data_IF_383450329461
#
_entry.id   IF_383450329461
#
_cell.length_a   1.000
_cell.length_b   1.000
_cell.length_c   1.000
_cell.angle_alpha   90.00
_cell.angle_beta   90.00
_cell.angle_gamma   90.00
#
_symmetry.space_group_name_H-M   'P 1'
#
loop_
_entity.id
_entity.type
_entity.pdbx_description
1 polymer ?
#
# COMPACT_ATOMS: atom_id res chain seq x y z
N UNK A 1 -4.74 0.55 3.78
CA UNK A 1 -5.89 0.69 3.11
C UNK A 1 -7.07 -0.20 3.88
N UNK A 2 -7.94 1.18 3.27
CA UNK A 2 -9.63 0.77 4.03
C UNK A 2 -10.10 -0.69 3.99
N UNK A 3 -11.21 -1.15 3.83
CA UNK A 3 -11.67 -2.42 3.35
C UNK A 3 -12.26 -2.30 2.24
N UNK A 4 -12.92 -0.77 2.14
CA UNK A 4 -13.48 -0.62 0.90
C UNK A 4 -12.54 -0.61 -0.33
N UNK A 5 -11.50 0.22 0.04
CA UNK A 5 -10.55 0.57 -0.71
C UNK A 5 -9.94 -0.85 -1.10
N UNK A 6 -9.93 -2.03 -0.60
CA UNK A 6 -9.16 -3.42 -0.80
C UNK A 6 -10.28 -3.63 -2.19
N UNK A 7 -11.80 -4.08 -1.41
CA UNK A 7 -12.69 -4.50 -2.39
C UNK A 7 -12.65 -3.89 -3.79
N UNK A 8 -12.97 -2.19 -4.02
CA UNK A 8 -12.27 -1.57 -5.15
C UNK A 8 -11.18 -2.09 -5.82
N UNK A 9 -10.58 -1.99 -5.29
CA UNK A 9 -8.92 -2.68 -5.90
C UNK A 9 -8.65 -4.10 -6.47
N UNK A 10 -9.51 -4.96 -5.47
CA UNK A 10 -9.36 -6.42 -6.32
C UNK A 10 -10.74 -6.82 -7.01
N UNK A 11 -11.60 -5.90 -7.45
CA UNK A 11 -12.45 -5.87 -8.20
C UNK A 11 -13.55 -6.76 -7.81
N UNK A 12 -13.95 -7.11 -7.15
CA UNK A 12 -14.82 -7.18 -5.84
C UNK A 12 -16.25 -6.44 -6.07
N UNK A 13 -15.76 -5.23 -6.02
CA UNK A 13 -16.92 -4.01 -5.78
C UNK A 13 -16.74 -4.05 -7.50
N UNK A 14 -18.33 -4.03 -7.86
CA UNK A 14 -19.06 -3.67 -9.32
C UNK A 14 -18.79 -1.84 -9.40
N UNK A 15 -18.11 -1.60 -9.38
CA UNK A 15 -18.06 0.65 -9.65
C UNK A 15 -17.73 0.85 -10.54
N UNK A 16 -18.25 2.54 -11.47
CA UNK A 16 -17.77 2.96 -12.21
C UNK A 16 -15.96 2.82 -12.58
N UNK A 17 -15.65 2.88 -13.47
CA UNK A 17 -14.70 3.37 -13.79
C UNK A 17 -13.56 4.26 -13.60
N UNK A 18 -14.42 5.37 -13.84
CA UNK A 18 -13.67 6.54 -13.24
C UNK A 18 -13.68 6.70 -11.34
N UNK A 19 -14.36 6.34 -11.04
CA UNK A 19 -14.52 6.11 -9.48
C UNK A 19 -13.44 4.94 -9.25
N UNK A 20 -13.53 3.78 -9.70
CA UNK A 20 -11.66 3.15 -9.50
C UNK A 20 -10.42 3.48 -9.64
N UNK A 21 -10.73 4.07 -10.64
CA UNK A 21 -9.02 4.80 -10.91
C UNK A 21 -8.70 5.96 -10.04
N UNK A 22 -10.40 7.00 -9.69
CA UNK A 22 -9.80 7.40 -8.18
C UNK A 22 -9.43 7.12 -7.09
N UNK A 23 -10.56 6.27 -6.92
CA UNK A 23 -9.39 4.91 -5.35
C UNK A 23 -8.21 4.71 -5.58
N UNK A 24 -7.48 4.15 -6.60
CA UNK A 24 -6.74 4.05 -7.06
C UNK A 24 -5.38 5.07 -7.11
N UNK A 25 -5.55 6.24 -7.61
CA UNK A 25 -4.83 7.39 -7.65
C UNK A 25 -4.68 7.75 -6.27
N UNK A 26 -5.68 7.65 -5.45
CA UNK A 26 -5.83 8.43 -3.93
C UNK A 26 -4.79 7.25 -2.90
N UNK A 27 -4.89 5.77 -3.09
CA UNK A 27 -4.15 4.72 -3.10
C UNK A 27 -2.87 4.93 -2.74
N UNK A 28 -2.45 5.23 -4.41
CA UNK A 28 -0.87 5.05 -5.21
C UNK A 28 -0.49 6.67 -4.35
N UNK A 29 -1.01 7.49 -4.76
CA UNK A 29 -0.62 8.57 -3.51
C UNK A 29 -0.21 8.42 -1.91
N UNK A 30 -0.90 7.87 -1.48
CA UNK A 30 -0.42 7.45 -0.03
C UNK A 30 0.32 6.85 0.12
N UNK A 31 0.58 6.11 -0.90
CA UNK A 31 1.70 4.84 -0.92
C UNK A 31 3.23 5.63 -0.80
N UNK A 32 3.31 6.27 -1.99
CA UNK A 32 3.88 7.10 -2.45
C UNK A 32 4.43 7.84 -1.60
N UNK A 33 3.87 8.35 -0.70
CA UNK A 33 4.27 9.90 -0.28
C UNK A 33 4.30 9.94 1.16
N UNK A 34 3.58 8.94 1.92
CA UNK A 34 3.53 7.92 3.39
C UNK A 34 4.47 7.23 3.72
N UNK A 35 4.32 5.98 2.67
CA UNK A 35 4.89 4.42 3.05
C UNK A 35 6.57 5.07 2.90
N UNK A 36 6.94 5.88 1.94
CA UNK A 36 8.39 5.95 1.49
C UNK A 36 8.94 6.62 2.89
N UNK A 37 8.21 7.36 3.17
CA UNK A 37 8.43 8.75 4.82
C UNK A 37 8.68 7.40 6.16
N UNK A 38 7.54 6.34 5.98
CA UNK A 38 7.49 5.48 7.27
C UNK A 38 8.19 4.77 6.94
N UNK A 39 8.81 4.02 5.69
CA UNK A 39 10.34 3.17 5.84
C UNK A 39 11.35 4.13 5.82
N UNK A 40 11.88 5.01 5.72
CA UNK A 40 12.74 6.15 6.22
C UNK A 40 13.09 5.99 7.22
N UNK A 41 12.11 6.05 8.04
CA UNK A 41 11.51 6.05 10.04
C UNK A 41 11.74 4.84 10.74
N UNK A 42 11.42 3.54 9.77
CA UNK A 42 11.53 2.16 10.20
C UNK A 42 12.92 2.36 10.17
N UNK A 43 13.62 2.40 8.94
CA UNK A 43 15.32 1.81 8.12
C UNK A 43 16.16 2.54 8.99
N UNK A 44 15.92 3.99 9.75
CA UNK A 44 16.40 4.60 10.80
C UNK A 44 16.79 4.51 12.36
N UNK A 45 15.65 3.78 12.71
CA UNK A 45 15.16 3.88 14.20
C UNK A 45 14.68 2.25 14.54
N UNK A 46 14.13 1.67 14.02
CA UNK A 46 13.29 0.51 14.03
C UNK A 46 14.14 -0.78 13.09
N UNK A 47 15.41 -0.75 12.95
CA UNK A 47 15.42 -1.51 11.82
C UNK A 47 15.36 -3.26 12.05
N UNK A 48 14.96 -3.83 12.90
CA UNK A 48 14.45 -5.35 13.19
C UNK A 48 12.75 -4.98 12.38
N UNK A 49 12.10 -4.02 12.75
CA UNK A 49 10.98 -4.10 11.80
C UNK A 49 10.49 -3.79 10.47
N UNK A 50 11.65 -2.44 10.15
CA UNK A 50 11.72 -2.62 8.72
C UNK A 50 12.00 -3.87 7.91
N UNK A 51 13.38 -4.84 8.85
CA UNK A 51 13.22 -6.20 7.85
C UNK A 51 12.07 -6.96 7.81
N UNK A 52 11.47 -7.22 8.91
CA UNK A 52 10.09 -7.67 9.35
C UNK A 52 9.29 -7.06 7.69
N UNK A 53 9.05 -6.05 7.80
CA UNK A 53 8.22 -5.62 6.63
C UNK A 53 8.81 -5.64 5.39
N UNK A 54 10.01 -5.53 4.87
CA UNK A 54 10.61 -5.96 3.79
C UNK A 54 10.91 -7.84 3.24
N UNK A 55 11.11 -8.33 4.86
CA UNK A 55 10.54 -10.17 4.63
C UNK A 55 9.25 -9.93 4.09
N UNK A 56 8.20 -9.48 4.20
CA UNK A 56 6.60 -9.92 3.83
C UNK A 56 6.47 -9.12 2.48
N UNK A 57 7.27 -8.22 2.09
CA UNK A 57 6.88 -7.71 0.97
C UNK A 57 7.92 -7.96 -0.30
N UNK A 58 9.00 -8.28 -0.13
CA UNK A 58 9.70 -9.15 -1.11
C UNK A 58 9.58 -10.64 -0.84
N UNK A 59 9.31 -11.39 -0.16
CA UNK A 59 8.79 -13.26 -0.04
C UNK A 59 7.68 -13.62 -0.83
N UNK A 60 7.37 -12.26 -1.28
CA UNK A 60 5.27 -12.96 -2.11
C UNK A 60 6.41 -12.45 -3.51
N UNK A 61 7.17 -12.08 -3.86
CA UNK A 61 7.41 -12.02 -5.44
C UNK A 61 8.10 -12.91 -6.33
N UNK A 62 8.30 -14.54 -5.73
CA UNK A 62 7.84 -15.78 -6.20
C UNK A 62 6.86 -16.17 -6.96
#
# INVERSE_FOLDING_TARGET
MTEREREILSGEADVKDNYRYKVESQVRSRITKRLEADVEVLSEHYPEMFQSLQGLICEDSE
#
